data_IF_843765983294
#
_entry.id   IF_843765983294
#
_cell.length_a   1.000
_cell.length_b   1.000
_cell.length_c   1.000
_cell.angle_alpha   90.00
_cell.angle_beta   90.00
_cell.angle_gamma   90.00
#
_symmetry.space_group_name_H-M   'P 1'
#
loop_
_entity.id
_entity.type
_entity.pdbx_description
1 polymer ?
#
# COMPACT_ATOMS: atom_id res chain seq x y z
N UNK A 1 -36.30 -25.73 4.88
CA UNK A 1 -35.61 -25.53 5.99
C UNK A 1 -33.99 -24.34 5.93
N UNK A 2 -33.51 -23.55 6.34
CA UNK A 2 -32.60 -22.89 6.23
C UNK A 2 -31.83 -23.49 7.73
N UNK A 3 -30.86 -23.57 7.63
CA UNK A 3 -29.58 -24.85 8.15
C UNK A 3 -28.49 -23.76 8.91
N UNK A 4 -29.27 -23.40 9.93
CA UNK A 4 -28.26 -22.29 10.78
C UNK A 4 -26.80 -23.00 11.09
N UNK A 5 -25.78 -23.21 10.37
CA UNK A 5 -24.43 -23.56 10.74
C UNK A 5 -24.27 -22.49 11.82
N UNK A 6 -24.04 -23.60 12.64
CA UNK A 6 -23.37 -23.13 13.83
C UNK A 6 -22.04 -23.01 13.71
N UNK A 7 -21.30 -22.10 14.03
CA UNK A 7 -20.02 -21.54 13.43
C UNK A 7 -19.08 -22.45 14.40
N UNK A 8 -18.13 -23.28 13.81
CA UNK A 8 -17.53 -24.32 15.34
C UNK A 8 -16.10 -23.16 16.02
N UNK A 9 -15.61 -21.93 15.30
CA UNK A 9 -15.06 -21.60 15.94
C UNK A 9 -14.97 -20.91 17.25
N UNK A 10 -15.71 -20.53 17.90
CA UNK A 10 -15.68 -19.57 19.10
C UNK A 10 -15.66 -20.65 20.47
N UNK A 11 -15.91 -22.18 20.43
CA UNK A 11 -15.88 -23.04 21.26
C UNK A 11 -14.35 -23.61 21.91
N UNK A 12 -13.48 -23.76 20.12
CA UNK A 12 -12.13 -24.00 20.61
C UNK A 12 -11.48 -22.64 21.35
N UNK A 13 -11.47 -21.84 21.24
CA UNK A 13 -10.76 -20.55 21.75
C UNK A 13 -11.24 -20.61 23.49
N UNK A 14 -12.31 -20.73 23.49
CA UNK A 14 -12.59 -20.77 24.82
C UNK A 14 -12.14 -22.28 25.99
N UNK A 15 -11.79 -23.56 25.09
CA UNK A 15 -11.33 -24.56 25.49
C UNK A 15 -9.97 -24.27 25.45
N UNK A 16 -9.42 -23.77 24.82
CA UNK A 16 -7.26 -23.37 24.69
C UNK A 16 -7.08 -22.65 25.83
N UNK A 17 -8.22 -21.13 25.70
CA UNK A 17 -8.36 -20.39 27.05
C UNK A 17 -8.14 -21.25 28.58
N UNK A 18 -9.00 -22.00 28.74
CA UNK A 18 -9.25 -22.82 29.91
C UNK A 18 -8.27 -23.78 30.33
N UNK A 19 -7.25 -24.58 28.87
CA UNK A 19 -6.51 -25.47 29.22
C UNK A 19 -5.23 -24.80 29.27
N UNK A 20 -4.79 -23.42 28.92
CA UNK A 20 -3.93 -22.32 29.42
C UNK A 20 -3.77 -21.81 31.03
N UNK A 21 -4.90 -21.79 31.17
CA UNK A 21 -5.59 -20.77 32.97
C UNK A 21 -5.14 -22.47 33.49
N UNK A 22 -5.70 -23.39 33.15
CA UNK A 22 -5.53 -25.10 33.96
C UNK A 22 -4.36 -25.22 34.15
N UNK A 23 -3.26 -25.01 32.87
CA UNK A 23 -2.00 -25.50 33.07
C UNK A 23 -0.67 -24.60 33.65
N UNK A 24 -1.56 -23.03 34.03
CA UNK A 24 -0.51 -22.28 34.86
C UNK A 24 -0.32 -22.55 36.12
N UNK A 25 -1.86 -22.84 36.86
CA UNK A 25 -2.53 -23.52 38.08
C UNK A 25 -1.72 -24.62 38.60
N UNK A 26 -1.64 -25.77 37.59
CA UNK A 26 -0.75 -26.80 37.60
C UNK A 26 0.62 -26.67 38.21
N UNK A 27 0.89 -25.50 37.59
CA UNK A 27 2.40 -25.04 37.75
C UNK A 27 3.71 -25.39 37.01
N UNK A 28 2.89 -25.83 35.74
CA UNK A 28 3.76 -26.33 34.48
C UNK A 28 4.39 -24.85 33.20
N UNK A 29 3.94 -23.74 33.57
CA UNK A 29 4.57 -22.68 33.13
C UNK A 29 4.46 -21.51 33.88
N UNK A 30 5.88 -21.14 34.07
CA UNK A 30 5.85 -20.18 34.98
C UNK A 30 5.83 -18.64 34.61
N UNK A 31 5.85 -18.64 32.70
CA UNK A 31 5.64 -17.35 31.73
C UNK A 31 4.46 -16.11 32.38
N UNK A 32 4.70 -15.57 31.98
CA UNK A 32 3.51 -14.04 32.52
C UNK A 32 1.94 -14.25 31.77
N UNK A 33 1.43 -13.87 32.87
CA UNK A 33 -0.22 -14.23 32.47
C UNK A 33 -0.83 -13.63 31.32
N UNK A 34 0.18 -12.32 30.34
CA UNK A 34 0.34 -11.54 29.67
C UNK A 34 0.21 -12.80 28.49
N UNK A 35 0.89 -13.65 28.36
CA UNK A 35 1.13 -15.01 27.11
C UNK A 35 -0.54 -15.96 27.19
N UNK A 36 -0.79 -15.86 28.65
CA UNK A 36 -1.52 -17.15 29.32
C UNK A 36 -2.74 -16.58 28.17
N UNK A 37 -2.36 -14.76 27.70
CA UNK A 37 -4.36 -14.84 27.22
C UNK A 37 -3.61 -13.96 25.94
N UNK A 38 -2.82 -14.49 25.38
CA UNK A 38 -2.42 -14.63 23.99
C UNK A 38 -3.43 -14.92 22.67
N UNK A 39 -4.09 -15.96 23.26
CA UNK A 39 -5.30 -16.54 22.04
C UNK A 39 -6.35 -15.62 22.50
N UNK A 40 -6.49 -14.83 23.54
CA UNK A 40 -7.75 -14.11 23.56
C UNK A 40 -7.49 -12.78 22.54
N UNK A 41 -6.17 -11.91 22.74
CA UNK A 41 -5.61 -10.71 22.01
C UNK A 41 -5.14 -10.65 21.05
N UNK A 42 -4.55 -11.88 21.21
CA UNK A 42 -4.00 -11.96 19.57
C UNK A 42 -4.65 -11.81 18.25
N UNK A 43 -6.30 -11.72 17.82
CA UNK A 43 -6.72 -11.69 17.34
C UNK A 43 -6.84 -9.74 17.31
N UNK A 44 -7.68 -9.27 18.68
CA UNK A 44 -7.19 -8.09 18.52
C UNK A 44 -6.35 -7.08 18.33
N UNK A 45 -4.88 -7.81 18.97
CA UNK A 45 -3.93 -6.92 18.69
C UNK A 45 -3.67 -7.17 16.55
N UNK A 46 -3.56 -8.13 15.93
CA UNK A 46 -4.31 -7.94 14.78
C UNK A 46 -5.15 -7.01 14.19
N UNK A 47 -5.97 -6.75 14.67
CA UNK A 47 -7.14 -5.63 13.95
C UNK A 47 -6.66 -4.75 14.17
N UNK A 48 -6.05 -4.30 15.47
CA UNK A 48 -5.42 -2.86 15.53
C UNK A 48 -4.38 -2.89 14.80
N UNK A 49 -3.40 -3.60 14.64
CA UNK A 49 -2.34 -3.06 13.87
C UNK A 49 -2.77 -2.37 12.25
N UNK A 50 -3.44 -3.43 11.72
CA UNK A 50 -4.12 -3.40 10.05
C UNK A 50 -4.95 -1.97 10.45
N UNK A 51 -5.98 -1.32 11.22
CA UNK A 51 -6.33 -0.25 11.44
C UNK A 51 -5.33 0.89 11.67
N UNK A 52 -4.70 0.93 12.24
CA UNK A 52 -3.22 1.59 12.63
C UNK A 52 -2.18 1.82 11.65
N UNK A 53 -1.78 1.00 10.37
CA UNK A 53 -1.32 0.88 9.13
C UNK A 53 -2.40 1.28 8.50
N UNK A 54 -3.54 1.20 8.33
CA UNK A 54 -4.38 1.57 7.31
C UNK A 54 -4.78 3.58 7.59
N UNK A 55 -4.60 4.10 8.96
CA UNK A 55 -4.89 4.90 9.14
C UNK A 55 -3.88 5.48 8.90
N UNK A 56 -2.66 4.88 8.83
CA UNK A 56 -1.29 5.63 8.59
C UNK A 56 -0.90 5.85 6.99
N UNK A 57 -1.83 5.06 6.16
CA UNK A 57 -1.64 4.77 4.80
C UNK A 57 -2.51 6.18 4.09
N UNK A 58 -3.71 6.04 5.01
CA UNK A 58 -4.49 7.14 4.50
C UNK A 58 -3.90 8.82 5.05
N UNK A 59 -3.64 8.83 5.84
CA UNK A 59 -2.99 9.72 7.01
C UNK A 59 -1.82 10.66 5.00
N UNK A 60 -0.51 9.39 5.66
CA UNK A 60 0.35 9.68 4.57
C UNK A 60 0.12 9.92 2.61
N UNK A 61 -1.09 9.74 2.42
CA UNK A 61 -1.66 9.86 1.08
C UNK A 61 -2.70 11.04 0.86
N UNK A 62 -3.01 11.40 2.64
CA UNK A 62 -3.71 12.77 2.72
C UNK A 62 -2.47 13.59 2.81
N UNK A 63 -1.72 13.79 3.36
CA UNK A 63 -0.34 14.43 3.47
C UNK A 63 0.35 14.63 2.28
N UNK A 64 0.17 14.01 1.02
CA UNK A 64 0.82 14.18 0.14
C UNK A 64 0.01 14.48 -1.25
N UNK A 65 -1.08 14.57 -1.01
CA UNK A 65 -2.43 15.13 -1.53
C UNK A 65 -2.62 16.94 -1.07
N UNK A 66 -2.19 16.63 -0.02
CA UNK A 66 -2.41 18.15 1.00
C UNK A 66 -1.19 19.12 0.32
N UNK A 67 0.15 18.73 0.09
CA UNK A 67 1.10 18.96 -0.46
C UNK A 67 0.61 19.30 -1.91
N UNK A 68 0.00 18.74 -2.80
CA UNK A 68 -0.02 18.67 -4.15
C UNK A 68 -1.10 20.05 -4.08
N UNK A 69 -1.86 20.04 -3.56
CA UNK A 69 -3.08 21.16 -3.44
C UNK A 69 -2.47 22.84 -3.35
N UNK A 70 -1.39 22.67 -2.31
CA UNK A 70 -0.73 24.15 -1.69
C UNK A 70 -0.19 24.89 -2.88
N UNK A 71 0.44 23.98 -3.94
CA UNK A 71 0.71 24.50 -5.35
C UNK A 71 -0.26 25.39 -6.23
N UNK A 72 -1.41 24.72 -6.17
CA UNK A 72 -2.44 24.75 -7.16
C UNK A 72 -3.31 26.28 -6.12
N UNK A 73 -2.99 26.60 -5.18
CA UNK A 73 -3.82 27.44 -4.27
C UNK A 73 -3.09 28.98 -4.63
N UNK A 74 -1.87 28.61 -4.76
CA UNK A 74 -0.97 29.65 -5.04
C UNK A 74 -1.07 30.33 -6.75
N UNK A 75 -1.25 29.87 -7.34
CA UNK A 75 -1.42 29.69 -8.77
C UNK A 75 -2.95 30.47 -8.79
N UNK A 76 -3.47 30.29 -8.48
CA UNK A 76 -5.14 30.89 -8.42
C UNK A 76 -5.06 31.89 -7.64
N UNK A 77 -4.68 32.58 -6.37
CA UNK A 77 -4.41 33.57 -5.72
C UNK A 77 -3.58 34.22 -6.32
N UNK A 78 -2.57 34.01 -6.92
CA UNK A 78 -1.84 34.92 -8.19
C UNK A 78 -2.71 35.21 -9.63
N UNK A 79 -3.09 34.50 -9.98
CA UNK A 79 -4.08 34.66 -10.78
C UNK A 79 -5.35 35.53 -10.76
N UNK A 80 -5.77 35.38 -9.60
CA UNK A 80 -6.62 36.51 -9.13
C UNK A 80 -6.24 37.83 -8.98
N UNK A 81 -5.21 38.18 -8.44
CA UNK A 81 -4.95 39.81 -7.72
C UNK A 81 -4.02 40.17 -8.73
N UNK A 82 -3.10 39.34 -9.68
CA UNK A 82 -2.47 40.16 -11.08
C UNK A 82 -2.75 40.25 -12.57
N UNK A 83 -4.00 39.68 -12.32
CA UNK A 83 -5.22 39.02 -14.00
C UNK A 83 -3.59 38.50 -14.74
N UNK A 84 -4.51 38.13 -16.08
CA UNK A 84 -3.52 36.94 -16.54
C UNK A 84 -2.39 37.38 -17.25
N UNK A 85 -1.12 36.25 -16.55
CA UNK A 85 0.29 36.23 -16.79
C UNK A 85 0.54 36.65 -17.96
N UNK A 86 1.77 37.82 -18.19
CA UNK A 86 1.91 37.53 -19.73
C UNK A 86 3.05 36.69 -19.99
N UNK A 87 3.42 36.17 -18.73
CA UNK A 87 4.93 34.36 -18.93
C UNK A 87 3.78 33.77 -18.04
N UNK A 88 3.19 32.66 -18.27
CA UNK A 88 2.82 31.56 -17.76
C UNK A 88 3.89 30.94 -17.01
N UNK A 89 4.53 31.25 -15.88
CA UNK A 89 4.85 30.95 -14.20
C UNK A 89 6.09 29.56 -14.56
N UNK A 90 7.79 30.03 -15.12
CA UNK A 90 8.48 28.98 -15.15
C UNK A 90 8.56 27.73 -14.26
N UNK A 91 8.25 27.80 -13.38
CA UNK A 91 7.97 26.37 -12.06
C UNK A 91 7.06 25.56 -12.81
N UNK A 92 6.26 26.06 -13.64
CA UNK A 92 5.27 25.16 -14.44
C UNK A 92 5.76 24.43 -15.67
N UNK A 93 7.23 25.16 -16.17
CA UNK A 93 8.18 24.27 -17.22
C UNK A 93 9.29 23.52 -16.83
N UNK A 94 8.83 23.80 -15.30
CA UNK A 94 9.97 22.09 -14.97
C UNK A 94 8.72 21.13 -14.46
N UNK A 95 8.36 20.00 -15.20
CA UNK A 95 8.31 18.87 -15.07
C UNK A 95 6.82 17.99 -14.42
N UNK A 96 6.00 18.45 -15.38
CA UNK A 96 4.88 17.32 -15.95
C UNK A 96 4.91 16.70 -16.96
N UNK A 97 5.92 15.16 -16.57
CA UNK A 97 5.69 14.56 -18.18
C UNK A 97 4.55 14.34 -18.81
N UNK A 98 4.32 15.04 -19.94
CA UNK A 98 3.04 14.77 -20.72
C UNK A 98 2.61 13.38 -20.84
N UNK A 99 1.89 12.81 -20.44
CA UNK A 99 1.28 11.31 -20.37
C UNK A 99 1.65 10.91 -22.42
N UNK A 100 2.11 11.93 -23.28
CA UNK A 100 2.36 11.61 -24.39
C UNK A 100 3.40 11.33 -24.84
N UNK A 101 4.21 11.94 -24.01
CA UNK A 101 5.70 11.54 -23.99
C UNK A 101 6.31 10.49 -23.42
N UNK A 102 5.47 10.06 -22.15
CA UNK A 102 5.94 8.58 -21.65
C UNK A 102 5.30 7.36 -22.53
N UNK A 103 4.36 7.82 -23.42
CA UNK A 103 3.34 6.87 -24.65
C UNK A 103 4.92 6.67 -25.54
N UNK A 104 5.48 7.73 -25.91
CA UNK A 104 6.16 7.94 -27.27
C UNK A 104 7.51 7.11 -26.41
N UNK A 105 8.05 7.45 -25.44
CA UNK A 105 9.06 6.74 -24.73
C UNK A 105 8.57 5.12 -24.63
N UNK A 106 7.96 4.97 -24.15
CA UNK A 106 7.92 3.91 -24.09
C UNK A 106 7.54 2.76 -25.50
N UNK A 107 7.07 3.45 -26.10
CA UNK A 107 6.96 2.98 -27.72
C UNK A 107 8.31 2.79 -27.79
N UNK A 108 9.28 3.77 -28.23
CA UNK A 108 10.78 3.72 -28.12
C UNK A 108 11.31 2.60 -28.03
N UNK A 109 11.69 2.54 -26.44
CA UNK A 109 11.91 1.50 -25.93
C UNK A 109 11.59 0.27 -25.87
N UNK A 110 10.12 -0.07 -26.72
CA UNK A 110 10.03 -1.35 -27.03
C UNK A 110 10.34 -1.71 -28.50
N UNK A 111 10.36 -0.56 -29.10
CA UNK A 111 11.22 -0.59 -30.44
C UNK A 111 12.26 -0.88 -30.40
N UNK A 112 13.19 -0.24 -29.90
CA UNK A 112 14.92 -0.50 -30.07
C UNK A 112 14.75 -2.39 -28.78
N UNK A 113 13.98 -2.56 -27.93
CA UNK A 113 14.57 -4.04 -27.46
C UNK A 113 13.91 -4.74 -28.30
N UNK A 114 12.92 -4.71 -29.21
CA UNK A 114 12.10 -5.84 -30.74
C UNK A 114 13.42 -6.07 -31.29
N UNK A 115 14.20 -5.09 -31.70
CA UNK A 115 15.62 -4.98 -32.81
C UNK A 115 16.55 -5.71 -32.29
N UNK A 116 16.92 -5.50 -30.62
CA UNK A 116 18.07 -6.19 -30.05
C UNK A 116 17.38 -8.00 -30.05
N UNK A 117 16.55 -7.91 -29.94
CA UNK A 117 16.06 -9.50 -30.17
C UNK A 117 16.18 -10.05 -31.44
N UNK A 118 15.59 -9.48 -32.32
CA UNK A 118 16.07 -9.90 -33.80
C UNK A 118 17.13 -10.00 -34.20
N UNK A 119 17.65 -9.41 -33.78
CA UNK A 119 19.61 -9.11 -33.47
C UNK A 119 20.25 -11.08 -33.18
N UNK A 120 19.69 -10.40 -32.12
CA UNK A 120 20.68 -11.95 -31.22
C UNK A 120 19.35 -13.03 -31.43
N UNK A 121 18.03 -13.38 -32.39
CA UNK A 121 17.51 -14.46 -33.12
C UNK A 121 18.56 -14.42 -34.18
N UNK A 122 19.18 -13.49 -35.01
CA UNK A 122 19.23 -13.92 -36.25
C UNK A 122 21.04 -14.14 -35.92
N UNK A 123 21.88 -13.76 -35.17
CA UNK A 123 23.20 -14.34 -34.51
C UNK A 123 23.16 -15.82 -34.08
N UNK A 124 22.06 -16.20 -33.25
CA UNK A 124 21.83 -17.19 -33.14
C UNK A 124 21.79 -18.48 -33.88
N UNK A 125 20.71 -18.06 -35.32
CA UNK A 125 20.29 -19.27 -36.04
C UNK A 125 21.71 -19.19 -36.97
N UNK A 126 22.53 -18.16 -36.95
CA UNK A 126 23.70 -18.71 -38.37
C UNK A 126 25.14 -18.96 -37.19
N UNK A 127 24.68 -19.09 -35.78
CA UNK A 127 26.01 -19.92 -35.14
C UNK A 127 25.53 -21.39 -35.23
N UNK A 128 24.54 -21.72 -34.96
CA UNK A 128 24.29 -22.90 -35.08
C UNK A 128 23.94 -23.36 -36.64
#
# INVERSE_FOLDING_TARGET
>A
MSDTRSSPGGRFLGLLLLLFIGLKLTGHIDWSWLWVLAPLWGPIATVLLVVLCGVLFIAAAGITDWQYQRHYWEAKIYRWWHGEPQDPVSWARIEKPNYHTKITLIKEIRAEFDMKIKEAKSVADKVW
#
